data_IF_538924989695
#
_entry.id   IF_538924989695
#
_cell.length_a   1.000
_cell.length_b   1.000
_cell.length_c   1.000
_cell.angle_alpha   90.00
_cell.angle_beta   90.00
_cell.angle_gamma   90.00
#
_symmetry.space_group_name_H-M   'P 1'
#
loop_
_entity.id
_entity.type
_entity.pdbx_description
1 polymer ?
#
# COMPACT_ATOMS: atom_id res chain seq x y z
N UNK A 1 -21.31 55.48 -21.81
CA UNK A 1 -21.58 54.32 -21.32
C UNK A 1 -19.90 53.56 -21.84
N UNK A 2 -19.12 52.98 -21.49
CA UNK A 2 -18.19 52.31 -21.52
C UNK A 2 -18.05 51.20 -20.78
N UNK A 3 -17.63 50.47 -21.11
CA UNK A 3 -17.97 48.76 -20.63
C UNK A 3 -16.65 48.04 -19.82
N UNK A 4 -16.79 47.45 -18.48
CA UNK A 4 -15.96 47.23 -17.49
C UNK A 4 -15.52 45.75 -18.37
N UNK A 5 -14.02 45.61 -18.01
CA UNK A 5 -13.19 44.56 -19.07
C UNK A 5 -13.03 43.39 -17.78
N UNK A 6 -13.91 42.79 -18.01
CA UNK A 6 -13.20 41.55 -16.89
C UNK A 6 -12.31 40.34 -17.70
N UNK A 7 -10.98 40.51 -16.68
CA UNK A 7 -10.01 39.93 -17.42
C UNK A 7 -10.41 38.50 -17.09
N UNK A 8 -10.91 37.41 -17.74
CA UNK A 8 -11.22 36.09 -17.53
C UNK A 8 -9.31 35.68 -17.57
N UNK A 9 -8.97 34.77 -16.08
CA UNK A 9 -7.20 34.27 -16.50
C UNK A 9 -7.91 32.56 -16.20
N UNK A 10 -8.33 32.44 -17.88
CA UNK A 10 -8.25 30.51 -18.14
C UNK A 10 -6.88 30.20 -17.51
N UNK A 11 -6.59 29.51 -16.30
CA UNK A 11 -5.65 28.60 -15.75
C UNK A 11 -5.81 27.30 -16.71
N UNK A 12 -5.51 27.19 -18.18
CA UNK A 12 -5.81 25.44 -19.31
C UNK A 12 -4.76 25.20 -18.82
N UNK A 13 -4.36 24.43 -17.08
CA UNK A 13 -3.65 23.07 -16.77
C UNK A 13 -3.86 22.12 -17.52
N UNK A 14 -3.19 21.57 -19.07
CA UNK A 14 -3.90 20.59 -19.22
C UNK A 14 -4.01 19.04 -18.19
N UNK A 15 -4.91 18.91 -18.08
CA UNK A 15 -5.36 17.54 -17.20
C UNK A 15 -5.02 16.48 -17.75
N UNK A 16 -3.67 16.44 -18.73
CA UNK A 16 -3.32 15.31 -19.59
C UNK A 16 -1.75 14.75 -19.05
N UNK A 17 -1.63 15.00 -17.83
CA UNK A 17 -0.48 14.08 -17.15
C UNK A 17 -1.01 13.07 -16.38
N UNK A 18 -1.90 12.57 -16.65
CA UNK A 18 -1.85 11.07 -16.10
C UNK A 18 -2.47 10.08 -17.32
N UNK A 19 -0.99 9.41 -17.67
CA UNK A 19 -0.93 8.58 -18.85
C UNK A 19 0.58 8.38 -19.29
N UNK A 20 1.90 7.47 -18.62
CA UNK A 20 1.95 6.56 -19.09
C UNK A 20 2.54 5.88 -18.44
N UNK A 21 2.64 4.90 -17.97
CA UNK A 21 3.17 3.63 -17.33
C UNK A 21 4.75 3.26 -18.27
N UNK A 22 5.94 4.24 -18.62
CA UNK A 22 6.55 3.96 -19.48
C UNK A 22 7.38 2.55 -19.05
N UNK A 23 7.26 1.61 -19.53
CA UNK A 23 8.39 0.36 -18.99
C UNK A 23 9.61 0.27 -18.66
N UNK A 24 10.37 0.61 -17.87
CA UNK A 24 11.70 1.52 -17.18
C UNK A 24 11.32 0.74 -16.23
N UNK A 25 12.90 1.06 -15.30
CA UNK A 25 12.71 -0.49 -14.34
C UNK A 25 12.48 0.82 -12.99
N UNK A 26 11.25 -0.10 -13.16
CA UNK A 26 11.17 0.57 -11.19
C UNK A 26 12.05 1.00 -10.37
N UNK A 27 12.35 1.98 -10.12
CA UNK A 27 12.95 2.50 -8.71
C UNK A 27 12.69 1.75 -7.15
N UNK A 28 14.04 1.08 -6.83
CA UNK A 28 13.96 -0.33 -5.77
C UNK A 28 13.18 0.51 -4.63
N UNK A 29 13.43 1.71 -4.71
CA UNK A 29 12.39 2.65 -3.44
C UNK A 29 11.01 2.44 -3.78
N UNK A 30 10.67 2.77 -5.20
CA UNK A 30 9.04 2.61 -5.39
C UNK A 30 8.12 1.11 -5.13
N UNK A 31 9.34 0.24 -5.52
CA UNK A 31 8.45 -0.91 -5.62
C UNK A 31 8.66 -1.66 -4.09
N UNK A 32 9.79 -1.33 -2.84
CA UNK A 32 9.92 -1.06 -1.70
C UNK A 32 8.24 0.06 -1.05
N UNK A 33 8.19 0.66 -1.62
CA UNK A 33 6.96 1.43 -1.25
C UNK A 33 5.47 1.03 -1.49
N UNK A 34 5.73 -0.02 -2.65
CA UNK A 34 4.65 -0.61 -3.13
C UNK A 34 3.98 -1.96 -2.52
N UNK A 35 5.25 -2.63 -1.58
CA UNK A 35 5.22 -4.31 -1.03
C UNK A 35 5.22 -3.75 -0.03
N UNK A 36 5.41 -2.62 0.65
CA UNK A 36 4.72 -2.15 2.12
C UNK A 36 3.39 -1.82 1.81
N UNK A 37 3.04 -0.61 0.83
CA UNK A 37 1.67 -0.38 0.96
C UNK A 37 0.72 -2.00 0.46
N UNK A 38 0.90 -3.08 0.01
CA UNK A 38 0.21 -4.42 -0.35
C UNK A 38 0.53 -5.18 0.71
N UNK A 39 1.09 -5.10 1.56
CA UNK A 39 1.50 -5.49 3.09
C UNK A 39 0.20 -4.83 4.19
N UNK A 40 0.52 -3.98 4.20
CA UNK A 40 -0.87 -2.76 4.79
C UNK A 40 -1.82 -3.36 4.66
N UNK A 41 -2.29 -3.27 3.58
CA UNK A 41 -3.80 -3.85 2.59
C UNK A 41 -3.66 -5.34 2.99
N UNK A 42 -2.36 -6.19 2.93
CA UNK A 42 -3.08 -7.75 3.09
C UNK A 42 -3.55 -7.66 4.75
N UNK A 43 -2.48 -7.10 5.73
CA UNK A 43 -2.93 -6.82 7.01
C UNK A 43 -4.30 -6.43 7.07
N UNK A 44 -4.99 -5.04 6.89
CA UNK A 44 -6.27 -5.07 7.03
C UNK A 44 -7.48 -6.04 6.59
N UNK A 45 -6.76 -6.33 5.50
CA UNK A 45 -7.93 -7.77 5.14
C UNK A 45 -8.26 -8.61 5.87
N UNK A 46 -7.28 -8.96 6.61
CA UNK A 46 -7.53 -10.00 7.76
C UNK A 46 -8.07 -9.59 9.59
N UNK A 47 -8.62 -7.90 9.22
CA UNK A 47 -8.86 -7.58 10.47
C UNK A 47 -9.76 -8.02 10.93
N UNK A 48 -10.64 -8.11 12.05
CA UNK A 48 -11.85 -8.10 12.46
C UNK A 48 -13.49 -7.49 11.82
N UNK A 49 -12.86 -6.01 12.11
CA UNK A 49 -13.98 -5.03 11.92
C UNK A 49 -14.15 -5.39 10.23
N UNK A 50 -15.17 -5.48 9.79
CA UNK A 50 -15.96 -5.28 7.83
C UNK A 50 -15.34 -4.47 7.53
N UNK A 51 -15.33 -2.86 7.92
CA UNK A 51 -14.77 -2.46 6.85
C UNK A 51 -13.75 -2.11 6.38
N UNK A 52 -12.59 -2.13 7.32
CA UNK A 52 -11.16 -2.62 7.80
C UNK A 52 -10.72 -3.80 6.35
N UNK A 53 -11.53 -4.82 6.71
CA UNK A 53 -11.65 -5.97 5.60
C UNK A 53 -11.65 -5.63 4.41
N UNK A 54 -12.75 -5.29 4.07
CA UNK A 54 -13.28 -5.06 2.77
C UNK A 54 -12.49 -3.38 2.04
N UNK A 55 -12.01 -2.94 2.59
CA UNK A 55 -11.22 -1.86 2.35
C UNK A 55 -9.58 -2.31 1.91
N UNK A 56 -8.98 -3.23 2.89
CA UNK A 56 -7.76 -4.34 3.07
C UNK A 56 -8.06 -4.60 1.89
N UNK A 57 -8.77 -5.55 1.50
CA UNK A 57 -9.30 -6.46 0.25
C UNK A 57 -9.36 -5.52 -0.84
N UNK A 58 -10.16 -4.87 -1.06
CA UNK A 58 -10.08 -3.71 -2.16
C UNK A 58 -8.93 -2.81 -2.22
N UNK A 59 -8.07 -2.88 -1.61
CA UNK A 59 -6.60 -1.90 -1.73
C UNK A 59 -5.91 -2.95 -2.02
N UNK A 60 -5.92 -4.25 -1.66
CA UNK A 60 -4.82 -5.03 -2.21
C UNK A 60 -4.93 -5.35 -3.68
N UNK A 61 -6.15 -5.47 -4.29
CA UNK A 61 -6.62 -5.43 -5.43
C UNK A 61 -6.28 -4.72 -6.06
N UNK A 62 -6.44 -3.21 -5.78
CA UNK A 62 -6.22 -2.58 -6.65
C UNK A 62 -4.58 -1.85 -6.63
N UNK A 63 -3.85 -2.26 -5.92
CA UNK A 63 -2.31 -2.47 -6.11
C UNK A 63 -2.08 -3.56 -7.22
N UNK A 64 -2.23 -4.68 -7.54
CA UNK A 64 -2.17 -5.85 -8.31
C UNK A 64 -2.22 -5.50 -9.59
N UNK A 65 -3.79 -4.43 -9.54
CA UNK A 65 -4.18 -4.13 -11.03
C UNK A 65 -3.27 -3.18 -11.38
N UNK A 66 -2.81 -2.06 -10.80
CA UNK A 66 -1.51 -0.80 -11.26
C UNK A 66 -0.05 -1.58 -11.39
N UNK A 67 0.35 -3.01 -10.85
CA UNK A 67 1.41 -3.50 -10.41
C UNK A 67 1.75 -5.00 -11.40
N UNK A 68 1.57 -4.55 -12.74
CA UNK A 68 1.19 -6.05 -13.74
C UNK A 68 2.50 -6.81 -13.75
N UNK A 69 3.88 -6.39 -12.77
CA UNK A 69 5.04 -6.83 -12.97
C UNK A 69 5.24 -7.88 -11.61
N UNK A 70 4.03 -7.50 -10.70
CA UNK A 70 4.12 -8.52 -9.46
C UNK A 70 3.33 -9.85 -10.14
N UNK A 71 4.06 -10.83 -10.75
CA UNK A 71 3.98 -12.30 -10.47
C UNK A 71 3.24 -12.19 -9.36
N UNK A 72 1.77 -13.05 -9.10
CA UNK A 72 0.97 -13.45 -7.47
C UNK A 72 1.55 -14.41 -6.88
N UNK A 73 2.40 -15.46 -7.57
CA UNK A 73 2.88 -16.50 -7.01
C UNK A 73 4.71 -16.32 -6.78
N UNK A 74 4.95 -15.36 -7.00
CA UNK A 74 6.33 -14.80 -6.92
C UNK A 74 6.91 -14.22 -5.33
N UNK A 75 5.45 -13.38 -5.94
CA UNK A 75 5.91 -12.14 -4.73
C UNK A 75 4.48 -11.87 -3.97
N UNK A 76 3.32 -11.62 -4.54
CA UNK A 76 1.75 -11.35 -3.47
C UNK A 76 1.61 -12.75 -2.77
N UNK A 77 1.68 -13.69 -2.94
CA UNK A 77 1.01 -15.24 -1.99
C UNK A 77 2.02 -14.99 -0.87
N UNK A 78 4.07 -15.28 -1.33
CA UNK A 78 4.55 -15.24 -0.33
C UNK A 78 4.26 -14.27 0.52
N UNK A 79 4.64 -13.17 0.45
CA UNK A 79 4.57 -11.46 1.02
C UNK A 79 2.88 -11.79 1.98
N UNK A 80 1.66 -12.11 1.45
CA UNK A 80 0.78 -12.45 1.96
C UNK A 80 0.49 -13.53 3.30
N UNK A 81 1.45 -14.48 2.54
CA UNK A 81 1.65 -15.56 3.93
C UNK A 81 2.40 -15.30 4.70
N UNK A 82 3.87 -14.54 4.57
CA UNK A 82 4.40 -13.86 5.67
C UNK A 82 3.73 -13.20 6.37
N UNK A 83 3.24 -11.73 5.71
CA UNK A 83 1.98 -10.94 6.61
C UNK A 83 1.18 -11.87 7.67
N UNK A 84 0.23 -12.96 7.17
CA UNK A 84 -0.22 -13.61 8.04
C UNK A 84 0.43 -14.46 9.52
N UNK A 85 1.74 -15.05 8.79
CA UNK A 85 2.34 -15.34 10.36
C UNK A 85 2.68 -14.47 11.03
N UNK A 86 3.04 -12.69 10.57
CA UNK A 86 3.73 -12.00 11.20
C UNK A 86 2.21 -11.26 12.15
N UNK A 87 0.83 -11.39 11.40
CA UNK A 87 -0.22 -11.20 12.66
C UNK A 87 -0.37 -12.19 13.47
N UNK A 88 -0.14 -13.64 13.55
CA UNK A 88 -0.30 -14.57 14.35
C UNK A 88 0.39 -14.33 15.95
N UNK A 89 1.76 -13.76 15.37
CA UNK A 89 3.01 -13.36 16.11
C UNK A 89 2.88 -12.16 16.82
N UNK A 90 1.90 -11.01 16.23
CA UNK A 90 1.56 -9.83 16.94
C UNK A 90 0.61 -10.02 18.02
N UNK A 91 0.53 -9.18 18.98
CA UNK A 91 -0.29 -9.05 20.00
C UNK A 91 -1.11 -7.66 19.38
N UNK A 92 -2.58 -7.98 19.73
CA UNK A 92 -3.14 -6.80 19.21
C UNK A 92 -3.21 -5.46 20.47
N UNK A 93 -3.10 -3.99 19.62
CA UNK A 93 -2.77 -3.16 20.30
C UNK A 93 -4.03 -2.59 20.80
N UNK A 94 -4.47 -2.75 22.12
CA UNK A 94 -5.77 -2.25 22.65
C UNK A 94 -5.07 -0.89 23.75
N UNK A 95 -6.09 0.08 23.90
CA UNK A 95 -5.99 1.23 24.80
C UNK A 95 -6.47 1.41 25.62
N UNK A 96 -7.11 1.73 26.56
CA UNK A 96 -7.62 2.43 27.97
C UNK A 96 -8.42 3.66 26.59
N UNK A 97 -9.52 3.68 25.91
CA UNK A 97 -10.77 4.41 25.48
C UNK A 97 -12.08 4.97 26.62
N UNK A 98 -11.72 6.01 26.88
CA UNK A 98 -12.83 6.66 28.22
C UNK A 98 -13.93 7.01 27.42
N UNK A 99 -13.99 7.10 26.13
CA UNK A 99 -15.54 7.17 25.17
C UNK A 99 -16.45 6.01 25.20
N UNK A 100 -15.19 5.48 25.24
CA UNK A 100 -16.08 3.61 24.66
C UNK A 100 -17.03 2.56 25.60
N UNK A 101 -18.13 2.61 25.92
CA UNK A 101 -18.86 2.13 26.56
C UNK A 101 -17.59 0.33 27.57
N UNK A 102 -17.07 0.00 26.80
CA UNK A 102 -16.65 -1.08 27.20
C UNK A 102 -14.99 -0.83 27.53
N UNK A 103 -14.39 0.49 27.84
CA UNK A 103 -13.02 1.29 28.50
C UNK A 103 -12.21 1.11 26.93
N UNK A 104 -12.14 0.14 26.52
CA UNK A 104 -11.33 -0.18 25.32
C UNK A 104 -11.48 -0.02 23.94
N UNK A 105 -10.01 0.36 23.40
CA UNK A 105 -9.71 0.67 22.03
C UNK A 105 -8.81 -0.45 20.84
N UNK A 106 -9.28 -0.98 20.73
CA UNK A 106 -8.26 -1.87 19.20
C UNK A 106 -7.74 -0.33 18.62
N UNK A 107 -6.65 -0.96 17.88
CA UNK A 107 -6.09 0.39 17.18
C UNK A 107 -5.61 -0.77 16.18
N UNK A 108 -6.32 -1.16 15.17
CA UNK A 108 -5.72 -2.02 14.07
C UNK A 108 -5.33 -1.51 13.22
N UNK A 109 -4.90 0.03 12.83
CA UNK A 109 -4.16 0.77 12.23
C UNK A 109 -2.44 0.41 12.63
N UNK A 110 -2.34 0.45 14.07
CA UNK A 110 -1.29 0.77 14.57
C UNK A 110 -0.65 -0.67 14.35
N UNK A 111 -2.07 -1.69 15.13
CA UNK A 111 -1.39 -2.85 14.87
C UNK A 111 -0.90 -3.78 13.34
N UNK A 112 -1.35 -3.14 12.05
CA UNK A 112 -0.81 -3.34 11.19
C UNK A 112 0.84 -2.96 10.60
N UNK A 113 0.73 -1.57 11.39
CA UNK A 113 2.08 -0.82 11.12
C UNK A 113 3.01 -2.06 11.83
N UNK A 114 2.77 -2.18 13.18
CA UNK A 114 3.94 -3.01 13.93
C UNK A 114 3.95 -4.39 12.97
N UNK A 115 3.17 -5.00 12.76
CA UNK A 115 3.30 -6.12 12.01
C UNK A 115 3.75 -6.24 10.66
N UNK A 116 3.67 -5.23 9.65
CA UNK A 116 4.66 -4.78 8.76
C UNK A 116 6.09 -4.96 8.65
N UNK A 117 6.48 -4.03 9.60
CA UNK A 117 7.14 -4.13 10.20
C UNK A 117 8.13 -4.86 10.69
N UNK A 118 7.87 -5.87 10.81
CA UNK A 118 7.97 -7.40 11.84
C UNK A 118 9.71 -7.37 10.83
N UNK A 119 10.88 -8.01 11.52
CA UNK A 119 11.80 -8.09 11.00
C UNK A 119 11.90 -9.12 9.27
N UNK A 120 11.07 -10.28 9.92
CA UNK A 120 10.34 -11.22 8.37
C UNK A 120 10.25 -10.74 7.70
N UNK A 121 8.94 -9.70 7.38
CA UNK A 121 8.29 -8.90 6.46
C UNK A 121 9.25 -7.98 5.99
N UNK A 122 9.94 -7.35 6.50
CA UNK A 122 10.69 -6.57 6.33
C UNK A 122 11.97 -7.18 5.24
N UNK A 123 12.48 -8.34 5.74
CA UNK A 123 13.50 -9.08 4.97
C UNK A 123 13.05 -8.98 3.73
N UNK A 124 11.81 -10.44 3.70
CA UNK A 124 11.31 -10.78 2.46
C UNK A 124 10.76 -9.14 1.50
N UNK A 125 10.22 -7.75 1.99
CA UNK A 125 10.19 -6.50 1.01
C UNK A 125 11.50 -6.36 0.53
N UNK A 126 12.85 -6.56 0.88
CA UNK A 126 13.97 -5.99 0.59
C UNK A 126 14.51 -7.43 -0.45
N UNK A 127 14.14 -8.00 -0.35
CA UNK A 127 14.43 -9.65 -0.75
C UNK A 127 13.74 -9.21 -2.18
N UNK A 128 12.64 -9.00 -2.30
CA UNK A 128 11.85 -8.86 -3.29
C UNK A 128 11.90 -7.77 -3.90
N UNK A 129 11.90 -6.17 -3.38
CA UNK A 129 12.56 -5.40 -3.93
C UNK A 129 14.06 -5.48 -4.59
N UNK A 130 14.81 -6.05 -4.47
CA UNK A 130 16.30 -6.44 -4.94
C UNK A 130 16.12 -7.01 -6.46
N UNK A 131 15.40 -8.20 -6.05
CA UNK A 131 15.01 -9.35 -7.18
C UNK A 131 14.14 -8.34 -8.38
N UNK A 132 13.42 -7.69 -8.05
CA UNK A 132 12.27 -6.80 -9.39
C UNK A 132 12.93 -5.82 -9.71
N UNK A 133 13.77 -5.09 -8.82
CA UNK A 133 14.22 -4.21 -9.58
C UNK A 133 15.38 -4.30 -10.53
N UNK A 134 16.06 -5.93 -10.40
CA UNK A 134 16.81 -5.83 -11.74
C UNK A 134 16.70 -6.56 -12.72
N UNK A 135 15.04 -7.00 -12.67
CA UNK A 135 14.33 -7.56 -13.99
C UNK A 135 13.91 -5.99 -14.67
N UNK A 136 13.92 -5.01 -14.57
CA UNK A 136 13.65 -3.67 -15.11
C UNK A 136 15.03 -3.20 -15.94
N UNK A 137 16.24 -3.56 -15.60
CA UNK A 137 17.57 -3.41 -16.74
C UNK A 137 17.30 -4.17 -17.41
N UNK A 138 17.35 -3.66 -18.52
CA UNK A 138 17.68 -4.28 -20.33
C UNK A 138 19.33 -4.22 -19.77
N UNK A 139 19.78 -5.79 -20.28
CA UNK A 139 21.37 -6.19 -20.16
C UNK A 139 21.99 -4.67 -21.36
N UNK A 140 22.92 -4.00 -20.92
CA UNK A 140 23.82 -3.05 -22.13
C UNK A 140 24.64 -4.16 -23.29
#
# INVERSE_FOLDING_TARGET
>A
MLKKTIITLILSLPLSVWAQPKGGAIAQQELIQALNAFANASCLAEQKDSYLKKTGEAWANSLMEGNSEFNPEEVLIPLSETVDKAIANTTAYVIRYEASPTGDLELPIAYCFDVIHQPNVQALIRELSKKYSRLGKKPN
#
